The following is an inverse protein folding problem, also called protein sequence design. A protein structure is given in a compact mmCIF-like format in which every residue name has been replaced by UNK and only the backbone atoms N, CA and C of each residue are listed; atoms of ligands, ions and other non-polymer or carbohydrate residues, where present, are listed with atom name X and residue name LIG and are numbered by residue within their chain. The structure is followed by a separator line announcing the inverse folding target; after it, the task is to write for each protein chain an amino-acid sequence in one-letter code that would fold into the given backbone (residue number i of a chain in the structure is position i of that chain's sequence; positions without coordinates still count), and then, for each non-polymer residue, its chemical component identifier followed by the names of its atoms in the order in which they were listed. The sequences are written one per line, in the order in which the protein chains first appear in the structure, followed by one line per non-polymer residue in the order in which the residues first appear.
data_IF_094374176214
#
_entry.id   IF_094374176214
#
_cell.length_a   1.000
_cell.length_b   1.000
_cell.length_c   1.000
_cell.angle_alpha   90.00
_cell.angle_beta   90.00
_cell.angle_gamma   90.00
#
_symmetry.space_group_name_H-M   'P 1'
#
loop_
_entity.id
_entity.type
_entity.pdbx_description
1 polymer ?
#
# COMPACT_ATOMS: atom_id res chain seq x y z
N UNK A 1 10.94 15.96 13.12
CA UNK A 1 10.93 16.99 12.24
C UNK A 1 9.53 17.61 12.95
N UNK A 2 9.64 18.80 12.42
CA UNK A 2 8.50 19.73 12.41
C UNK A 2 7.63 19.73 11.61
N UNK A 3 5.95 19.91 11.78
CA UNK A 3 5.65 19.93 10.91
C UNK A 3 5.79 21.35 9.81
N UNK A 4 5.18 21.28 8.55
CA UNK A 4 5.25 22.60 7.84
C UNK A 4 4.87 23.89 8.44
N UNK A 5 5.15 24.85 8.45
CA UNK A 5 4.23 26.22 8.83
C UNK A 5 3.07 26.22 7.89
N UNK A 6 2.74 26.14 7.07
CA UNK A 6 2.00 25.86 6.10
C UNK A 6 0.97 25.40 6.54
N UNK A 7 0.61 24.06 6.74
CA UNK A 7 0.27 22.95 7.06
C UNK A 7 -0.34 23.51 8.43
N UNK A 8 0.36 23.47 9.51
CA UNK A 8 0.38 24.32 10.88
C UNK A 8 -0.83 25.90 10.48
N UNK A 9 -0.45 26.76 9.94
CA UNK A 9 -1.39 27.46 9.46
C UNK A 9 -2.69 27.61 8.82
N UNK A 10 -2.89 26.51 8.49
CA UNK A 10 -4.01 25.99 7.91
C UNK A 10 -4.68 25.53 9.09
N UNK A 11 -4.56 24.95 10.21
CA UNK A 11 -5.11 24.80 11.19
C UNK A 11 -4.96 25.80 12.70
N UNK A 12 -5.18 26.70 11.82
CA UNK A 12 -5.14 28.40 13.27
C UNK A 12 -3.73 28.04 13.82
N UNK A 13 -2.54 27.11 13.23
CA UNK A 13 -1.52 27.48 14.46
C UNK A 13 -1.37 26.41 15.60
N UNK A 14 -2.26 25.34 15.73
CA UNK A 14 -2.14 24.22 16.47
C UNK A 14 -1.99 23.01 15.59
N UNK A 15 -0.41 22.93 16.22
CA UNK A 15 0.62 21.40 15.77
C UNK A 15 -0.15 20.33 16.27
N UNK A 16 -0.49 19.56 17.14
CA UNK A 16 -1.50 18.70 17.08
C UNK A 16 -2.81 18.73 16.41
N UNK A 17 -3.29 19.69 15.88
CA UNK A 17 -4.49 19.43 14.79
C UNK A 17 -4.05 19.11 13.39
N UNK A 18 -2.78 19.60 13.28
CA UNK A 18 -2.34 19.68 11.67
C UNK A 18 -1.99 18.36 12.18
N UNK A 19 -0.79 18.09 12.73
CA UNK A 19 -0.76 16.44 13.02
C UNK A 19 -1.91 15.46 12.66
N UNK A 20 -3.13 15.60 13.25
CA UNK A 20 -4.46 15.23 13.53
C UNK A 20 -4.84 14.73 11.97
N UNK A 21 -4.96 16.25 11.43
CA UNK A 21 -5.20 15.66 9.93
C UNK A 21 -4.33 15.35 9.11
N UNK A 22 -3.35 15.37 9.12
CA UNK A 22 -2.14 15.02 8.42
C UNK A 22 -2.11 13.65 8.27
N UNK A 23 -2.44 12.64 9.49
CA UNK A 23 -2.75 10.86 9.76
C UNK A 23 -3.95 10.89 9.28
N UNK A 24 -5.15 11.52 9.46
CA UNK A 24 -6.61 11.52 9.00
C UNK A 24 -6.46 11.03 7.07
N UNK A 25 -5.81 12.09 6.57
CA UNK A 25 -5.60 12.21 4.83
C UNK A 25 -4.61 10.43 5.25
N UNK A 26 -3.64 10.54 5.08
CA UNK A 26 -2.93 9.34 5.35
C UNK A 26 -4.02 8.04 5.40
N UNK A 27 -4.32 8.16 6.64
CA UNK A 27 -5.34 6.79 6.73
C UNK A 27 -6.51 7.14 5.53
N UNK A 28 -7.27 7.95 5.42
CA UNK A 28 -8.18 7.85 4.60
C UNK A 28 -7.92 7.42 2.91
N UNK A 29 -6.58 7.78 2.37
CA UNK A 29 -5.95 7.20 1.26
C UNK A 29 -5.48 5.80 1.55
N UNK A 30 -4.72 5.38 2.20
CA UNK A 30 -4.84 3.99 2.53
C UNK A 30 -6.13 3.55 2.09
N UNK A 31 -7.02 3.27 3.08
CA UNK A 31 -8.48 2.27 2.87
C UNK A 31 -8.79 3.39 2.24
N UNK A 32 -8.90 3.85 1.40
CA UNK A 32 -10.09 4.80 -0.16
C UNK A 32 -10.13 3.24 -1.11
N UNK A 33 -11.19 2.71 -1.33
CA UNK A 33 -11.41 1.91 -2.30
C UNK A 33 -11.87 2.06 -3.49
N UNK A 34 -10.35 2.42 -3.92
CA UNK A 34 -10.19 3.62 -5.79
C UNK A 34 -9.75 2.50 -6.64
N UNK A 35 -10.03 2.81 -7.70
CA UNK A 35 -9.46 2.35 -8.94
C UNK A 35 -7.74 1.83 -8.42
N UNK A 36 -6.75 3.24 -8.49
CA UNK A 36 -5.55 3.19 -7.76
C UNK A 36 -5.06 2.23 -6.63
N UNK A 37 -6.11 1.95 -5.68
CA UNK A 37 -5.84 1.00 -4.33
C UNK A 37 -6.17 -0.52 -4.55
N UNK A 38 -6.43 -0.61 -5.76
CA UNK A 38 -6.70 -2.47 -6.35
C UNK A 38 -5.29 -2.81 -6.22
N UNK A 39 -5.56 -3.64 -5.31
CA UNK A 39 -3.79 -4.66 -5.41
C UNK A 39 -4.00 -5.86 -6.09
N UNK A 40 -4.91 -6.29 -5.50
CA UNK A 40 -4.82 -8.20 -5.97
C UNK A 40 -6.12 -8.73 -6.36
N UNK A 41 -5.97 -8.96 -7.60
CA UNK A 41 -7.09 -10.28 -8.21
C UNK A 41 -6.89 -11.38 -7.81
N UNK A 42 -7.98 -12.39 -7.04
CA UNK A 42 -8.12 -13.34 -6.64
C UNK A 42 -9.15 -14.44 -7.00
N UNK A 43 -8.77 -15.26 -7.49
CA UNK A 43 -9.86 -16.13 -8.65
C UNK A 43 -9.12 -17.73 -7.47
N UNK A 44 -11.05 -17.72 -7.22
CA UNK A 44 -11.25 -19.36 -6.21
C UNK A 44 -11.39 -20.43 -7.26
N UNK A 45 -11.48 -21.67 -6.50
CA UNK A 45 -11.30 -22.87 -7.08
C UNK A 45 -13.00 -22.98 -7.84
N UNK A 46 -14.06 -22.27 -7.30
CA UNK A 46 -15.35 -22.26 -7.69
C UNK A 46 -15.86 -21.44 -8.71
N UNK A 47 -14.06 -20.47 -9.46
CA UNK A 47 -14.88 -19.68 -10.37
C UNK A 47 -14.95 -18.28 -9.62
N UNK A 48 -14.92 -17.81 -8.57
CA UNK A 48 -15.50 -17.17 -8.50
C UNK A 48 -14.15 -15.97 -8.15
N UNK A 49 -14.40 -14.04 -8.45
CA UNK A 49 -13.17 -13.59 -8.49
C UNK A 49 -13.21 -12.58 -7.37
N UNK A 50 -12.17 -12.04 -6.90
CA UNK A 50 -12.54 -10.96 -5.60
C UNK A 50 -10.91 -10.08 -5.75
N UNK A 51 -11.40 -8.72 -5.92
CA UNK A 51 -10.49 -7.93 -5.53
C UNK A 51 -10.15 -7.37 -4.03
N UNK A 52 -8.72 -7.40 -3.64
CA UNK A 52 -8.13 -7.22 -2.89
C UNK A 52 -7.82 -5.51 -2.96
N UNK A 53 -7.83 -4.63 -1.85
CA UNK A 53 -7.29 -3.34 -2.13
C UNK A 53 -5.99 -3.14 -0.69
N UNK A 54 -5.68 -2.48 -1.06
CA UNK A 54 -4.07 -2.21 0.04
C UNK A 54 -4.78 -2.10 1.72
N UNK A 55 -5.93 -1.70 1.53
CA UNK A 55 -6.53 -1.56 3.33
C UNK A 55 -6.47 -3.52 4.06
N UNK A 56 -6.23 -4.21 2.87
CA UNK A 56 -6.65 -5.27 3.50
C UNK A 56 -4.53 -5.94 3.85
N UNK A 57 -3.46 -5.25 3.64
CA UNK A 57 -2.45 -5.78 3.50
C UNK A 57 -1.68 -4.49 4.40
N UNK A 58 -2.31 -4.03 4.84
CA UNK A 58 -1.44 -2.80 6.22
C UNK A 58 -0.84 -3.57 7.50
N UNK A 59 0.23 -3.36 7.88
CA UNK A 59 0.88 -4.09 8.90
C UNK A 59 1.63 -2.78 9.78
N UNK A 60 1.89 -3.04 10.97
CA UNK A 60 2.95 -1.32 11.23
C UNK A 60 3.79 -1.61 11.11
N UNK A 61 5.13 -2.64 10.39
CA UNK A 61 6.28 -2.54 9.85
C UNK A 61 5.60 -1.61 8.33
N UNK A 62 4.52 -1.70 7.66
CA UNK A 62 4.21 -1.00 6.39
C UNK A 62 4.19 0.83 6.92
N UNK A 63 3.63 0.92 8.04
CA UNK A 63 3.10 2.12 8.23
C UNK A 63 4.54 2.49 8.96
N UNK A 64 5.59 2.15 9.61
CA UNK A 64 6.94 2.75 9.88
C UNK A 64 7.34 2.72 8.96
N UNK A 65 7.59 2.06 7.09
CA UNK A 65 8.16 2.17 6.36
C UNK A 65 7.78 3.80 6.22
N UNK A 66 6.33 3.90 5.60
CA UNK A 66 5.51 5.17 5.11
C UNK A 66 6.37 6.58 5.91
N UNK A 67 6.08 6.26 7.22
CA UNK A 67 6.55 7.34 7.82
C UNK A 67 7.93 7.45 7.87
N UNK A 68 8.82 6.44 7.25
CA UNK A 68 10.53 6.78 7.12
C UNK A 68 10.58 7.50 6.03
N UNK A 69 9.98 7.04 5.08
CA UNK A 69 9.90 7.65 3.43
C UNK A 69 10.01 8.84 3.05
N UNK A 70 8.48 9.18 4.66
CA UNK A 70 7.66 10.37 3.88
C UNK A 70 8.95 11.61 5.05
N UNK A 71 9.23 11.09 5.87
CA UNK A 71 10.53 12.06 6.65
C UNK A 71 11.70 12.07 5.68
N UNK A 72 11.79 11.23 5.14
CA UNK A 72 13.03 11.17 3.98
C UNK A 72 12.78 11.67 3.06
N UNK A 73 11.97 12.29 2.67
CA UNK A 73 11.46 13.55 1.43
C UNK A 73 11.43 14.28 1.82
N UNK A 74 10.89 15.06 2.99
CA UNK A 74 11.01 16.01 3.74
C UNK A 74 12.52 16.79 3.98
N UNK A 75 13.50 15.76 4.30
CA UNK A 75 14.81 16.00 4.49
C UNK A 75 15.40 16.47 2.84
N UNK A 76 15.00 15.62 1.98
CA UNK A 76 15.59 16.17 0.28
C UNK A 76 14.56 17.27 0.13
N UNK A 77 13.82 17.46 0.09
CA UNK A 77 12.35 19.07 0.20
C UNK A 77 13.52 19.78 0.87
N UNK A 78 14.11 20.13 1.67
CA UNK A 78 14.79 20.91 2.44
C UNK A 78 16.10 21.01 1.95
N UNK A 79 17.14 19.89 1.69
CA UNK A 79 18.52 20.10 1.15
C UNK A 79 18.06 20.91 -0.37
N UNK A 80 16.66 20.56 -0.90
CA UNK A 80 16.31 21.06 -2.39
C UNK A 80 16.38 22.54 -2.54
N UNK A 81 15.64 22.80 -1.78
CA UNK A 81 14.66 23.98 -1.26
C UNK A 81 14.96 24.97 -0.67
N UNK A 82 15.39 24.38 0.98
CA UNK A 82 15.31 25.07 1.82
C UNK A 82 14.48 24.98 2.94
N UNK A 83 13.13 24.45 2.01
CA UNK A 83 11.55 24.32 3.26
C UNK A 83 11.66 23.33 4.05
N UNK A 84 11.61 24.25 5.17
CA UNK A 84 12.14 23.28 6.30
C UNK A 84 10.18 22.81 6.79
N UNK A 85 9.91 21.70 6.93
CA UNK A 85 9.37 20.98 7.90
C UNK A 85 8.34 19.31 6.70
N UNK A 86 8.00 18.72 7.31
CA UNK A 86 7.23 17.59 6.70
C UNK A 86 5.70 18.07 5.99
N UNK A 87 5.49 17.88 4.93
CA UNK A 87 4.10 18.20 4.42
C UNK A 87 3.28 17.00 4.25
N UNK A 88 1.72 17.02 3.96
CA UNK A 88 0.63 16.15 3.90
C UNK A 88 0.92 15.74 2.51
N UNK A 89 1.73 16.23 1.44
CA UNK A 89 2.18 15.45 0.22
C UNK A 89 3.26 14.81 0.77
N UNK A 90 3.97 14.48 1.11
CA UNK A 90 5.27 13.76 1.73
C UNK A 90 4.67 12.54 2.07
N UNK A 91 3.48 12.57 3.15
CA UNK A 91 3.25 11.36 3.22
C UNK A 91 1.74 10.85 2.36
N UNK A 92 1.80 11.26 0.93
CA UNK A 92 0.80 10.72 0.48
C UNK A 92 1.50 10.20 -0.12
N UNK A 93 2.67 10.81 -1.12
CA UNK A 93 3.45 10.22 -1.81
C UNK A 93 4.38 8.81 -1.20
N UNK A 94 4.59 9.17 0.05
CA UNK A 94 5.27 7.98 0.72
C UNK A 94 4.48 6.54 0.70
N UNK A 95 2.84 6.70 0.92
CA UNK A 95 2.01 6.21 0.86
C UNK A 95 1.88 5.33 -0.66
N UNK A 96 1.93 6.10 -1.56
CA UNK A 96 1.86 5.76 -2.99
C UNK A 96 3.29 5.17 -3.46
N UNK A 97 4.83 5.69 -3.12
CA UNK A 97 5.59 4.73 -3.21
C UNK A 97 5.46 3.43 -2.52
N UNK A 98 5.24 3.10 -1.22
CA UNK A 98 5.38 1.94 -0.19
C UNK A 98 4.53 1.07 -1.06
N UNK A 99 3.07 1.57 -1.68
CA UNK A 99 2.34 0.56 -2.54
C UNK A 99 3.50 0.38 -3.84
N UNK A 100 4.03 0.84 -4.23
CA UNK A 100 4.60 0.33 -5.63
C UNK A 100 5.80 -0.58 -4.94
N UNK A 101 6.60 -0.35 -3.85
CA UNK A 101 7.75 -1.47 -3.76
C UNK A 101 6.85 -2.23 -3.30
N UNK A 102 5.54 -2.46 -2.40
CA UNK A 102 5.02 -3.56 -2.46
C UNK A 102 4.09 -4.60 -3.69
N UNK A 103 4.35 -3.78 -4.80
CA UNK A 103 3.94 -4.80 -5.76
C UNK A 103 4.92 -6.09 -6.17
N UNK A 104 5.83 -6.01 -6.14
CA UNK A 104 7.24 -6.63 -6.13
C UNK A 104 6.49 -8.55 -5.40
N UNK A 105 6.14 -8.38 -3.50
CA UNK A 105 5.91 -9.08 -3.12
C UNK A 105 5.30 -10.23 -3.29
N UNK A 106 4.87 -10.22 -4.34
CA UNK A 106 3.87 -11.89 -5.04
C UNK A 106 4.89 -13.04 -5.71
N UNK A 107 6.40 -12.40 -5.71
CA UNK A 107 7.35 -13.88 -5.33
C UNK A 107 7.87 -14.48 -4.37
N UNK A 108 6.80 -13.78 -3.22
CA UNK A 108 7.68 -14.00 -1.49
C UNK A 108 6.26 -14.79 -0.91
N UNK A 109 5.25 -14.73 -1.34
CA UNK A 109 4.15 -15.14 -0.47
C UNK A 109 2.91 -16.39 -0.68
N UNK A 110 3.27 -17.12 0.05
CA UNK A 110 2.46 -18.58 -0.17
C UNK A 110 1.42 -18.68 -0.08
N UNK A 111 0.51 -18.98 -0.96
CA UNK A 111 -0.81 -19.28 -1.16
C UNK A 111 -1.73 -19.66 -0.11
N UNK A 112 -0.84 -19.94 1.02
CA UNK A 112 -1.47 -20.32 2.36
C UNK A 112 -1.65 -18.91 3.35
N UNK A 113 -0.72 -18.56 3.19
CA UNK A 113 -1.11 -17.19 3.96
C UNK A 113 -1.71 -16.43 3.25
N UNK A 114 -2.20 -16.42 2.27
CA UNK A 114 -3.40 -15.78 1.58
C UNK A 114 -5.07 -16.43 2.08
N UNK A 115 -4.63 -17.74 2.68
CA UNK A 115 -6.17 -18.21 2.61
C UNK A 115 -6.52 -18.10 4.35
N UNK A 116 -5.29 -17.33 4.83
CA UNK A 116 -5.42 -16.74 6.42
C UNK A 116 -5.50 -15.21 6.72
N UNK A 117 -5.38 -14.58 5.51
CA UNK A 117 -5.33 -12.68 5.27
C UNK A 117 -6.96 -12.83 4.85
N UNK A 118 -7.86 -14.14 4.07
CA UNK A 118 -9.05 -13.32 3.35
C UNK A 118 -10.41 -13.94 4.08
N UNK A 119 -10.37 -14.37 5.08
CA UNK A 119 -11.14 -14.16 6.32
C UNK A 119 -12.38 -15.51 5.92
N UNK A 120 -12.39 -15.55 4.49
CA UNK A 120 -13.03 -16.54 3.60
C UNK A 120 -12.58 -18.32 4.51
N UNK A 121 -13.25 -18.70 5.05
CA UNK A 121 -12.66 -20.19 5.42
C UNK A 121 -13.32 -21.20 4.74
N UNK A 122 -13.11 -21.35 3.34
CA UNK A 122 -13.81 -22.32 2.70
C UNK A 122 -12.98 -22.53 1.19
N UNK A 123 -12.58 -21.66 0.66
CA UNK A 123 -12.35 -21.65 -1.14
C UNK A 123 -10.97 -21.72 -1.25
N UNK A 124 -10.73 -22.57 -2.00
CA UNK A 124 -8.94 -22.82 -2.53
C UNK A 124 -8.61 -21.67 -3.32
N UNK A 125 -7.51 -20.75 -3.58
CA UNK A 125 -7.26 -20.38 -4.11
C UNK A 125 -6.59 -20.70 -5.27
N UNK A 126 -6.88 -20.59 -6.84
CA UNK A 126 -6.48 -20.81 -7.91
C UNK A 126 -5.37 -20.19 -8.60
N UNK A 127 -5.70 -18.79 -8.51
CA UNK A 127 -4.85 -17.60 -9.05
C UNK A 127 -5.09 -16.70 -8.48
N UNK A 128 -3.57 -15.86 -8.38
CA UNK A 128 -3.35 -14.35 -7.71
C UNK A 128 -2.96 -13.72 -9.64
N UNK A 129 -3.44 -11.95 -9.03
CA UNK A 129 -2.87 -11.68 -10.40
C UNK A 129 -2.99 -10.26 -9.54
N UNK A 130 -1.88 -9.39 -9.71
CA UNK A 130 -1.87 -7.79 -9.68
C UNK A 130 -2.43 -7.05 -10.36
N UNK A 131 -3.40 -6.19 -10.38
CA UNK A 131 -3.86 -5.06 -10.66
C UNK A 131 -2.92 -3.71 -10.70
N UNK A 132 -1.47 -3.62 -10.57
CA UNK A 132 -1.44 -2.32 -10.52
C UNK A 132 -1.25 -1.89 -11.61
N UNK A 133 -1.65 -0.42 -11.58
CA UNK A 133 -1.41 0.70 -12.88
C UNK A 133 0.09 1.14 -13.11
N UNK A 134 1.04 0.60 -13.47
CA UNK A 134 2.00 1.00 -13.86
C UNK A 134 1.89 2.48 -15.13
N UNK A 135 2.70 3.17 -14.97
CA UNK A 135 2.77 4.54 -16.12
C UNK A 135 3.22 3.99 -17.38
N UNK A 136 3.29 3.09 -17.61
CA UNK A 136 3.53 2.56 -18.69
C UNK A 136 2.78 1.45 -18.91
N UNK A 137 2.05 1.81 -19.93
CA UNK A 137 0.78 1.24 -20.12
C UNK A 137 0.63 -0.23 -19.76
N UNK A 138 -0.56 -0.81 -19.75
CA UNK A 138 -1.35 -2.15 -19.76
C UNK A 138 -0.47 -3.75 -20.50
N UNK A 139 0.84 -3.73 -19.19
CA UNK A 139 0.94 -4.60 -19.01
C UNK A 139 0.47 -5.31 -17.82
N UNK A 140 -0.31 -6.58 -18.70
CA UNK A 140 -0.61 -7.59 -18.28
C UNK A 140 -0.43 -7.73 -16.77
N UNK A 141 -0.70 -7.59 -15.55
CA UNK A 141 -0.15 -7.86 -13.83
C UNK A 141 0.05 -9.39 -14.02
N UNK A 142 1.45 -9.18 -13.50
CA UNK A 142 2.23 -10.84 -13.62
C UNK A 142 1.32 -11.79 -12.57
N UNK A 143 0.87 -12.63 -12.99
CA UNK A 143 0.24 -14.17 -12.45
C UNK A 143 1.16 -15.14 -11.83
N UNK A 144 0.99 -15.60 -10.68
CA UNK A 144 1.33 -16.00 -9.65
C UNK A 144 0.04 -17.65 -10.02
N UNK A 145 0.30 -18.56 -11.13
CA UNK A 145 -0.36 -19.85 -10.82
C UNK A 145 0.99 -20.28 -9.54
N UNK A 146 -0.60 -21.00 -8.74
CA UNK A 146 -0.81 -22.15 -7.57
C UNK A 146 -0.23 -23.64 -8.29
N UNK A 147 1.32 -23.76 -8.66
CA UNK A 147 1.52 -25.24 -8.79
C UNK A 147 1.13 -26.06 -8.04
N UNK A 148 -0.23 -26.59 -7.61
CA UNK A 148 -0.43 -27.69 -7.29
C UNK A 148 0.99 -28.62 -6.64
N UNK A 149 1.18 -28.81 -5.73
CA UNK A 149 2.05 -28.89 -5.29
C UNK A 149 1.91 -30.80 -5.45
N UNK A 150 2.18 -31.60 -6.89
CA UNK A 150 2.41 -32.89 -6.99
C UNK A 150 3.26 -33.19 -6.14
N UNK A 151 2.36 -34.25 -5.22
CA UNK A 151 3.06 -34.95 -4.37
C UNK A 151 4.05 -35.95 -5.11
N UNK A 152 4.97 -36.09 -4.26
CA UNK A 152 5.62 -37.70 -4.38
C UNK A 152 6.69 -37.41 -5.02
N UNK A 153 8.48 -37.07 -4.30
CA UNK A 153 9.75 -37.89 -4.64
C UNK A 153 9.72 -38.59 -3.97
N UNK A 154 9.69 -39.89 -4.15
CA UNK A 154 10.49 -41.05 -3.41
C UNK A 154 10.73 -41.46 -1.89
#
# INVERSE_FOLDING_TARGET
LPIHPDDVAAHDGDVPAACAAMIQRAVEMIYAESDENRFLEVTYANGDKEILYFKDFNSGAMIENIVARAKKAAIKAYLDTGEKGIRVQHLIDACLDEFRENEDLPNTTNPDDWARISGKKGERIVFIRTLVQGKKGNEAGRSIATVANTGQYL
#
